data_IF_731298347513
#
_entry.id   IF_731298347513
#
_cell.length_a   1.000
_cell.length_b   1.000
_cell.length_c   1.000
_cell.angle_alpha   90.00
_cell.angle_beta   90.00
_cell.angle_gamma   90.00
#
_symmetry.space_group_name_H-M   'P 1'
#
loop_
_entity.id
_entity.type
_entity.pdbx_description
1 polymer ?
#
# COMPACT_ATOMS: atom_id res chain seq x y z
N UNK A 1 8.43 3.04 2.49
CA UNK A 1 8.10 1.73 3.17
C UNK A 1 7.71 1.14 2.12
N UNK A 2 8.41 1.07 0.66
CA UNK A 2 8.53 -0.21 -0.89
C UNK A 2 9.78 -0.51 -0.27
N UNK A 3 10.83 0.49 0.18
CA UNK A 3 12.10 -0.38 0.07
C UNK A 3 11.92 -1.15 1.48
N UNK A 4 11.51 -0.98 2.55
CA UNK A 4 11.52 -2.22 3.15
C UNK A 4 10.74 -3.53 3.07
N UNK A 5 9.62 -3.50 2.63
CA UNK A 5 8.98 -4.25 1.70
C UNK A 5 9.78 -5.33 0.82
N UNK A 6 10.78 -4.53 0.04
CA UNK A 6 12.03 -5.04 -1.15
C UNK A 6 13.25 -5.93 -0.07
N UNK A 7 13.49 -5.07 1.61
CA UNK A 7 14.25 -5.91 1.56
C UNK A 7 13.78 -7.01 2.45
N UNK A 8 12.61 -7.33 3.32
CA UNK A 8 12.06 -8.24 3.44
C UNK A 8 12.29 -9.04 2.40
N UNK A 9 11.47 -8.85 1.74
CA UNK A 9 11.37 -10.32 -0.10
C UNK A 9 12.17 -10.79 -0.40
N UNK A 10 13.66 -10.02 -0.28
CA UNK A 10 14.81 -10.37 -0.72
C UNK A 10 15.78 -11.08 0.06
N UNK A 11 15.67 -10.94 1.11
CA UNK A 11 15.90 -11.88 2.23
C UNK A 11 17.93 -10.90 1.89
N UNK A 12 18.27 -9.77 1.78
CA UNK A 12 18.77 -9.54 0.88
C UNK A 12 20.32 -9.68 2.47
N UNK A 13 21.29 -10.24 2.27
CA UNK A 13 22.51 -10.27 2.66
C UNK A 13 23.37 -9.53 1.19
N UNK A 14 24.12 -8.23 1.77
CA UNK A 14 24.87 -7.21 0.76
C UNK A 14 25.49 -8.18 -0.64
N UNK A 15 25.31 -6.81 -1.25
CA UNK A 15 26.01 -7.01 -3.15
C UNK A 15 26.90 -7.94 -2.65
N UNK A 16 26.90 -9.09 -3.86
CA UNK A 16 27.40 -9.79 -4.65
C UNK A 16 28.32 -9.31 -5.58
N UNK A 17 29.39 -9.07 -5.78
CA UNK A 17 30.28 -8.65 -7.19
C UNK A 17 29.83 -9.15 -8.44
N UNK A 18 28.85 -10.45 -8.43
CA UNK A 18 28.39 -10.17 -9.62
C UNK A 18 26.68 -10.76 -9.23
N UNK A 19 26.08 -9.53 -8.64
CA UNK A 19 24.89 -9.96 -8.36
C UNK A 19 23.68 -9.17 -9.01
N UNK A 20 22.33 -9.51 -8.92
CA UNK A 20 21.54 -8.85 -10.19
C UNK A 20 21.37 -7.44 -9.24
N UNK A 21 21.31 -6.25 -10.06
CA UNK A 21 21.37 -4.64 -9.99
C UNK A 21 19.95 -4.89 -9.35
N UNK A 22 19.47 -3.80 -8.42
CA UNK A 22 17.97 -3.70 -8.16
C UNK A 22 17.77 -1.91 -8.37
N UNK A 23 17.46 -1.01 -9.30
CA UNK A 23 16.91 -0.24 -9.26
C UNK A 23 15.03 0.40 -8.75
N UNK A 24 15.23 1.18 -7.45
CA UNK A 24 13.62 1.47 -6.94
C UNK A 24 13.72 3.37 -6.65
N UNK A 25 12.54 3.58 -6.89
CA UNK A 25 12.42 5.12 -7.32
C UNK A 25 11.32 5.28 -7.16
N UNK A 26 11.08 7.20 -7.71
CA UNK A 26 9.90 7.49 -7.99
C UNK A 26 10.32 8.17 -9.31
N UNK A 27 9.77 8.89 -10.18
CA UNK A 27 9.80 9.35 -11.30
C UNK A 27 10.36 11.29 -10.74
N UNK A 28 11.48 11.51 -11.22
CA UNK A 28 12.64 12.34 -10.86
C UNK A 28 13.78 11.81 -10.21
N UNK A 29 13.81 10.65 -9.81
CA UNK A 29 14.98 10.25 -9.21
C UNK A 29 16.38 9.94 -9.84
N UNK A 30 17.27 9.75 -9.68
CA UNK A 30 18.31 9.60 -10.11
C UNK A 30 18.79 8.14 -10.19
N UNK A 31 18.26 7.42 -9.92
CA UNK A 31 18.42 6.14 -9.75
C UNK A 31 17.66 5.45 -10.64
N UNK A 32 16.77 6.05 -11.16
CA UNK A 32 16.00 5.49 -12.38
C UNK A 32 15.61 6.49 -13.44
N UNK A 33 16.44 7.27 -13.92
CA UNK A 33 16.12 8.77 -14.83
C UNK A 33 16.13 8.00 -16.32
N UNK A 34 16.64 6.77 -16.46
CA UNK A 34 16.90 6.40 -17.74
C UNK A 34 15.60 5.46 -18.26
N UNK A 35 14.68 5.00 -17.19
CA UNK A 35 13.46 4.88 -17.37
C UNK A 35 12.54 5.85 -17.13
N UNK A 36 12.43 6.59 -17.04
CA UNK A 36 11.13 7.55 -16.87
C UNK A 36 10.44 7.90 -18.11
N UNK A 37 10.90 7.43 -19.35
CA UNK A 37 10.19 7.27 -20.36
C UNK A 37 9.21 6.10 -21.07
N UNK A 38 9.41 5.27 -19.80
CA UNK A 38 8.09 4.03 -19.35
C UNK A 38 7.67 3.89 -19.03
N UNK A 39 7.78 4.64 -17.14
CA UNK A 39 6.48 5.47 -16.33
C UNK A 39 5.70 6.01 -17.01
N UNK A 40 4.20 5.49 -16.73
CA UNK A 40 2.73 5.87 -17.11
C UNK A 40 2.84 7.71 -15.74
N UNK A 41 2.06 8.04 -16.86
CA UNK A 41 2.23 9.71 -16.29
C UNK A 41 0.85 9.44 -15.25
N UNK A 42 0.23 8.06 -15.45
CA UNK A 42 -1.32 8.44 -14.19
C UNK A 42 -0.95 8.13 -12.79
N UNK A 43 -1.51 8.92 -11.84
CA UNK A 43 -1.27 8.52 -10.83
C UNK A 43 -1.48 6.90 -9.99
N UNK A 44 -0.20 6.81 -9.26
CA UNK A 44 -0.02 5.63 -8.72
C UNK A 44 -0.09 4.53 -9.84
N UNK A 45 0.61 4.83 -11.21
CA UNK A 45 1.22 4.10 -12.21
C UNK A 45 2.95 3.76 -11.86
N UNK A 46 3.28 2.70 -12.43
CA UNK A 46 4.14 2.23 -12.45
C UNK A 46 4.95 1.32 -13.78
N UNK A 47 6.38 1.09 -13.84
CA UNK A 47 7.23 0.42 -14.97
C UNK A 47 7.57 -0.75 -13.75
N UNK A 48 7.84 -1.45 -14.21
CA UNK A 48 9.01 -2.52 -13.44
C UNK A 48 8.80 -3.78 -14.69
N UNK A 49 10.33 -3.85 -14.37
CA UNK A 49 11.37 -5.05 -15.56
C UNK A 49 12.27 -5.33 -14.28
N UNK A 50 12.23 -7.06 -15.04
CA UNK A 50 12.92 -8.23 -14.60
C UNK A 50 13.94 -8.76 -15.67
N UNK A 51 14.97 -8.68 -15.66
CA UNK A 51 16.25 -9.06 -16.45
C UNK A 51 16.85 -10.35 -15.56
N UNK A 52 18.07 -11.14 -16.53
CA UNK A 52 19.17 -11.53 -15.75
C UNK A 52 20.33 -10.23 -15.10
N UNK A 53 20.06 -9.50 -15.74
CA UNK A 53 21.28 -8.72 -14.96
C UNK A 53 20.25 -7.43 -14.03
N UNK A 54 18.94 -6.90 -14.33
CA UNK A 54 18.53 -5.77 -13.86
C UNK A 54 16.95 -5.96 -12.71
N UNK A 55 16.54 -5.55 -11.98
CA UNK A 55 15.36 -5.51 -11.47
C UNK A 55 15.06 -4.00 -11.18
N UNK A 56 13.99 -3.42 -12.27
CA UNK A 56 13.60 -1.52 -12.08
C UNK A 56 12.08 -1.86 -11.17
N UNK A 57 11.89 -1.07 -10.36
CA UNK A 57 10.85 -1.01 -9.83
C UNK A 57 10.66 1.01 -9.80
N UNK A 58 10.08 1.04 -10.76
CA UNK A 58 10.24 2.81 -10.99
C UNK A 58 8.28 3.27 -11.19
N UNK A 59 7.98 4.27 -10.10
CA UNK A 59 6.78 4.33 -9.77
C UNK A 59 7.06 5.71 -10.40
N UNK A 60 5.71 6.42 -10.83
CA UNK A 60 4.97 8.15 -10.95
C UNK A 60 5.46 8.35 -10.24
N UNK A 61 5.04 8.21 -8.77
CA UNK A 61 4.90 8.74 -7.68
C UNK A 61 5.32 7.60 -6.40
N UNK A 62 5.18 7.53 -5.11
CA UNK A 62 5.75 6.60 -3.70
C UNK A 62 4.76 5.52 -3.85
N UNK A 63 3.35 6.06 -4.44
CA UNK A 63 2.28 4.83 -4.18
C UNK A 63 2.66 3.82 -5.64
N UNK A 64 3.10 4.38 -6.48
CA UNK A 64 3.31 3.45 -8.17
C UNK A 64 4.47 2.86 -7.52
N UNK A 65 5.81 3.50 -6.77
CA UNK A 65 7.17 2.27 -6.48
C UNK A 65 6.29 1.51 -5.50
N UNK A 66 5.68 1.57 -4.18
CA UNK A 66 5.24 0.61 -3.80
C UNK A 66 4.10 -0.72 -4.38
N UNK A 67 3.47 -0.12 -5.48
CA UNK A 67 2.55 -1.13 -5.84
C UNK A 67 3.85 -2.10 -6.99
N UNK A 68 4.59 -1.38 -7.34
CA UNK A 68 5.54 -1.67 -8.50
C UNK A 68 6.52 -3.33 -7.47
N UNK A 69 6.50 -2.92 -6.33
CA UNK A 69 7.06 -3.99 -5.09
C UNK A 69 6.01 -5.10 -5.05
N UNK A 70 4.53 -4.68 -4.47
CA UNK A 70 3.41 -6.06 -4.67
C UNK A 70 3.50 -6.03 -5.83
N UNK A 71 3.59 -6.33 -6.98
CA UNK A 71 3.68 -6.56 -8.25
C UNK A 71 4.70 -7.88 -8.46
N UNK A 72 6.11 -7.47 -7.86
CA UNK A 72 7.45 -8.17 -8.06
C UNK A 72 7.17 -9.11 -6.66
N UNK A 73 6.74 -9.03 -6.10
CA UNK A 73 6.46 -10.00 -4.73
C UNK A 73 5.23 -11.45 -5.51
N UNK A 74 4.13 -10.64 -5.90
CA UNK A 74 3.42 -11.61 -6.76
C UNK A 74 3.81 -12.48 -7.86
N UNK A 75 4.61 -11.53 -8.32
CA UNK A 75 5.73 -12.18 -9.96
C UNK A 75 6.78 -13.84 -9.07
N UNK A 76 7.03 -13.06 -7.92
CA UNK A 76 7.57 -14.43 -7.12
C UNK A 76 7.56 -15.82 -6.71
N UNK A 77 8.01 -16.44 -7.33
CA UNK A 77 7.25 -18.60 -6.94
C UNK A 77 8.73 -18.95 -7.08
N UNK A 78 8.96 -19.95 -5.99
CA UNK A 78 9.84 -20.70 -5.31
C UNK A 78 11.25 -19.69 -5.61
N UNK A 79 11.20 -18.40 -5.23
CA UNK A 79 11.91 -17.71 -5.50
C UNK A 79 12.84 -17.26 -6.45
N UNK A 80 12.28 -17.79 -7.87
CA UNK A 80 12.17 -17.54 -9.17
C UNK A 80 11.22 -16.62 -9.95
N UNK A 81 11.98 -15.72 -10.15
CA UNK A 81 11.21 -14.44 -11.27
C UNK A 81 11.17 -14.73 -12.58
N UNK A 82 10.30 -14.00 -13.26
CA UNK A 82 10.27 -14.56 -14.34
C UNK A 82 11.22 -13.24 -15.23
N UNK A 83 11.50 -13.50 -16.43
CA UNK A 83 12.15 -12.01 -17.22
C UNK A 83 10.66 -11.58 -17.64
N UNK A 84 10.49 -10.13 -17.55
CA UNK A 84 9.42 -9.26 -17.74
C UNK A 84 9.43 -8.33 -17.93
N UNK A 85 8.68 -7.12 -18.74
CA UNK A 85 8.42 -5.91 -18.60
C UNK A 85 6.69 -5.73 -18.11
N UNK A 86 6.33 -4.52 -17.03
CA UNK A 86 5.16 -4.59 -16.89
C UNK A 86 4.84 -2.83 -16.94
N UNK A 87 4.24 -2.63 -17.39
CA UNK A 87 3.46 -1.01 -17.01
C UNK A 87 1.84 -0.97 -16.62
N UNK A 88 2.12 -0.40 -15.97
CA UNK A 88 0.80 -0.38 -15.09
C UNK A 88 0.01 0.89 -14.30
N UNK A 89 -1.13 0.98 -14.20
CA UNK A 89 -1.93 2.32 -13.50
C UNK A 89 -3.32 1.54 -13.43
N UNK A 90 -3.81 2.34 -11.96
CA UNK A 90 -4.98 1.80 -12.18
C UNK A 90 -5.96 3.23 -13.01
N UNK A 91 -7.21 2.57 -13.63
CA UNK A 91 -8.32 3.41 -14.43
C UNK A 91 -9.46 3.46 -13.13
N UNK A 92 -8.81 2.88 -11.82
CA UNK A 92 -10.13 3.52 -10.81
C UNK A 92 -9.85 4.16 -9.96
N UNK A 93 -9.73 5.73 -9.34
CA UNK A 93 -9.12 6.24 -8.57
C UNK A 93 -9.27 5.72 -7.29
N UNK A 94 -10.54 5.24 -6.67
CA UNK A 94 -11.00 4.77 -5.25
C UNK A 94 -10.80 3.25 -4.94
N UNK A 95 -10.29 2.36 -4.65
CA UNK A 95 -10.37 0.86 -4.83
C UNK A 95 -10.07 0.44 -3.18
N UNK A 96 -11.19 -0.11 -3.08
CA UNK A 96 -10.97 -0.64 -1.28
C UNK A 96 -12.44 -0.63 -0.80
N UNK A 97 -12.73 -0.59 0.61
CA UNK A 97 -14.14 -1.50 1.59
C UNK A 97 -14.17 -0.39 2.25
N UNK A 98 -15.67 -0.35 2.63
CA UNK A 98 -15.89 0.48 3.74
C UNK A 98 -16.53 -0.10 4.55
N UNK A 99 -15.94 -0.83 6.22
CA UNK A 99 -16.65 -1.08 7.49
C UNK A 99 -17.76 -0.26 7.71
N UNK A 100 -18.79 -0.50 7.42
CA UNK A 100 -20.24 0.45 7.35
C UNK A 100 -21.26 -0.95 7.77
N UNK A 101 -21.12 -1.79 7.94
CA UNK A 101 -22.27 -2.71 8.68
C UNK A 101 -22.30 -3.11 9.50
N UNK A 102 -24.20 -3.34 9.93
CA UNK A 102 -24.70 -3.79 11.60
C UNK A 102 -23.93 -5.11 11.90
N UNK A 103 -23.94 -4.88 13.12
CA UNK A 103 -23.39 -5.88 14.41
C UNK A 103 -22.08 -6.12 14.87
N UNK A 104 -21.44 -7.23 15.24
CA UNK A 104 -20.07 -7.07 15.62
C UNK A 104 -18.99 -6.41 14.72
N UNK A 105 -18.40 -5.01 15.44
CA UNK A 105 -17.19 -4.33 14.24
C UNK A 105 -15.88 -5.37 14.07
N UNK A 106 -15.36 -5.40 13.25
CA UNK A 106 -14.28 -5.97 12.79
C UNK A 106 -13.15 -5.37 14.68
N UNK A 107 -12.44 -7.13 15.08
CA UNK A 107 -11.66 -6.85 16.13
C UNK A 107 -10.43 -5.76 15.72
N UNK A 108 -9.58 -4.94 16.06
CA UNK A 108 -8.53 -4.43 15.87
C UNK A 108 -7.45 -4.86 15.45
N UNK A 109 -7.24 -6.34 15.58
CA UNK A 109 -6.59 -7.05 15.11
C UNK A 109 -6.72 -7.48 13.12
N UNK A 110 -8.30 -7.67 13.48
CA UNK A 110 -8.55 -7.72 11.81
C UNK A 110 -8.20 -6.76 11.08
N UNK A 111 -8.34 -5.20 11.71
CA UNK A 111 -8.52 -4.45 10.70
C UNK A 111 -7.01 -4.47 10.30
N UNK A 112 -5.66 -4.59 11.50
CA UNK A 112 -4.71 -4.30 10.91
C UNK A 112 -4.28 -5.48 9.71
N UNK A 113 -4.66 -6.48 9.76
CA UNK A 113 -4.60 -7.37 8.92
C UNK A 113 -5.02 -7.39 7.62
N UNK A 114 -6.40 -6.61 7.71
CA UNK A 114 -6.94 -6.27 6.47
C UNK A 114 -5.89 -5.06 5.74
N UNK A 115 -5.95 -4.06 6.45
CA UNK A 115 -4.86 -3.11 5.83
C UNK A 115 -3.71 -3.42 4.90
N UNK A 116 -3.12 -4.68 5.35
CA UNK A 116 -1.58 -5.15 4.63
C UNK A 116 -2.27 -5.44 3.84
N UNK A 117 -3.18 -6.57 3.77
CA UNK A 117 -4.15 -7.23 2.67
C UNK A 117 -4.39 -6.36 2.14
N UNK A 118 -4.99 -5.26 1.77
CA UNK A 118 -5.48 -3.68 0.87
C UNK A 118 -4.25 -3.45 0.15
N UNK A 119 -3.52 -2.71 0.78
CA UNK A 119 -2.02 -2.73 0.12
C UNK A 119 -1.25 -3.29 -0.73
N UNK A 120 -0.91 -4.88 -0.21
CA UNK A 120 -0.56 -6.17 -0.82
C UNK A 120 -1.42 -6.08 -2.43
N UNK A 121 -2.70 -5.78 -2.35
CA UNK A 121 -3.73 -6.21 -3.52
C UNK A 121 -3.88 -4.91 -4.22
N UNK A 122 -3.64 -3.78 -3.99
CA UNK A 122 -3.54 -2.76 -4.48
C UNK A 122 -4.57 -1.37 -4.27
N UNK A 123 -5.31 -2.17 -3.37
CA UNK A 123 -6.53 -1.09 -2.54
C UNK A 123 -5.43 -0.18 -2.20
N UNK A 124 -6.52 1.50 -2.59
CA UNK A 124 -5.94 2.80 -1.41
C UNK A 124 -6.91 3.29 -1.02
N UNK A 125 -8.11 2.44 -0.36
CA UNK A 125 -8.85 3.22 0.35
C UNK A 125 -9.74 2.33 1.37
N UNK A 126 -9.52 2.60 2.70
CA UNK A 126 -10.01 1.99 4.13
C UNK A 126 -11.40 3.24 4.49
N UNK A 127 -12.73 2.75 4.36
CA UNK A 127 -13.44 4.02 4.99
C UNK A 127 -14.10 2.78 6.20
N UNK A 128 -13.96 3.69 7.82
CA UNK A 128 -14.19 3.47 8.88
C UNK A 128 -14.99 3.80 9.47
N UNK A 129 -15.92 2.95 9.38
CA UNK A 129 -17.66 3.73 10.01
C UNK A 129 -18.22 2.45 10.35
N UNK A 130 -17.88 1.77 11.10
CA UNK A 130 -19.17 0.09 12.03
C UNK A 130 -19.92 1.15 12.76
N UNK A 131 -21.33 0.34 12.57
CA UNK A 131 -22.34 1.03 13.06
C UNK A 131 -22.63 0.96 14.66
N UNK A 132 -21.90 -0.06 14.68
CA UNK A 132 -22.13 -0.28 16.32
C UNK A 132 -20.39 0.74 17.30
N UNK A 133 -19.82 1.67 15.90
CA UNK A 133 -18.92 2.23 17.03
C UNK A 133 -19.46 3.68 16.99
N UNK A 134 -19.79 3.72 19.06
CA UNK A 134 -20.48 4.97 19.54
C UNK A 134 -19.86 6.69 19.60
N UNK A 135 -18.60 6.54 19.05
CA UNK A 135 -18.50 7.89 18.49
C UNK A 135 -18.66 8.23 16.81
N UNK A 136 -18.76 7.02 15.97
CA UNK A 136 -18.71 7.22 14.70
C UNK A 136 -20.19 8.23 14.52
N UNK A 137 -21.30 8.17 15.11
CA UNK A 137 -22.49 8.24 14.93
C UNK A 137 -22.61 9.12 16.30
N UNK A 138 -24.34 9.88 15.95
CA UNK A 138 -25.34 10.27 17.17
C UNK A 138 -25.35 9.59 17.99
N UNK A 139 -24.98 10.19 19.72
CA UNK A 139 -25.18 11.33 19.93
C UNK A 139 -23.78 11.68 20.23
N UNK A 140 -22.62 10.66 19.68
CA UNK A 140 -21.59 10.97 20.52
C UNK A 140 -20.28 10.75 19.74
N UNK A 141 -20.75 11.38 18.31
CA UNK A 141 -19.96 11.57 17.19
C UNK A 141 -19.08 13.09 17.33
N UNK A 142 -19.42 13.93 18.35
CA UNK A 142 -18.07 15.23 19.05
C UNK A 142 -17.69 15.09 20.12
N UNK A 143 -17.92 13.92 20.82
CA UNK A 143 -16.65 13.25 21.65
C UNK A 143 -15.62 12.40 21.50
N UNK A 144 -14.64 12.99 21.84
CA UNK A 144 -13.04 12.12 21.62
C UNK A 144 -13.04 10.57 22.04
N UNK A 145 -12.75 9.96 21.28
CA UNK A 145 -11.86 8.47 21.61
C UNK A 145 -11.59 8.37 23.18
N UNK A 146 -11.99 7.38 23.95
CA UNK A 146 -11.06 7.35 24.88
C UNK A 146 -10.03 6.54 24.96
N UNK A 147 -8.57 6.68 25.54
CA UNK A 147 -7.51 7.09 25.04
C UNK A 147 -7.15 5.26 25.10
N UNK A 148 -7.20 4.70 24.75
CA UNK A 148 -7.19 2.90 24.64
C UNK A 148 -7.43 3.03 23.02
N UNK A 149 -8.97 3.29 22.71
CA UNK A 149 -9.43 3.40 21.27
C UNK A 149 -9.18 4.54 20.67
N UNK A 150 -8.45 5.61 21.09
CA UNK A 150 -7.42 6.71 20.32
C UNK A 150 -6.64 6.16 20.03
N UNK A 151 -5.62 4.98 20.76
CA UNK A 151 -4.33 4.94 20.19
C UNK A 151 -4.60 3.55 19.19
N UNK A 152 -6.36 3.11 19.46
CA UNK A 152 -5.87 1.95 18.42
C UNK A 152 -6.43 2.64 16.70
N UNK A 153 -7.04 3.44 17.20
CA UNK A 153 -7.71 4.77 15.04
C UNK A 153 -5.99 4.63 15.29
N UNK A 154 -4.97 5.41 15.77
CA UNK A 154 -3.59 6.08 15.58
C UNK A 154 -2.92 4.88 14.78
N UNK A 155 -2.89 3.70 15.23
CA UNK A 155 -2.40 2.63 15.10
C UNK A 155 -2.90 2.29 13.57
N UNK A 156 -4.02 2.35 13.26
CA UNK A 156 -4.56 1.54 12.22
C UNK A 156 -3.93 2.99 10.62
N UNK A 157 -4.47 4.67 11.60
CA UNK A 157 -4.01 5.36 10.46
C UNK A 157 -2.61 5.02 9.74
N UNK A 158 -1.48 4.64 10.99
CA UNK A 158 -0.28 4.62 10.97
C UNK A 158 -0.29 3.17 9.91
N UNK A 159 -0.70 1.81 10.42
CA UNK A 159 -0.79 0.88 9.15
C UNK A 159 -1.12 1.37 7.80
N UNK A 160 -2.01 1.97 7.66
CA UNK A 160 -2.73 2.29 6.20
C UNK A 160 -1.45 2.99 5.63
N UNK A 161 -1.16 3.92 6.18
CA UNK A 161 -0.10 4.54 5.38
C UNK A 161 1.32 3.71 5.43
N UNK A 162 1.63 2.93 6.12
CA UNK A 162 2.50 2.04 5.59
C UNK A 162 2.52 1.11 4.18
N UNK A 163 1.09 0.58 4.16
CA UNK A 163 0.66 0.04 3.05
C UNK A 163 -0.19 0.96 2.04
N UNK A 164 -0.02 1.93 2.18
CA UNK A 164 -0.08 2.86 1.04
C UNK A 164 -1.75 2.68 1.08
N UNK A 165 -2.58 2.75 1.89
CA UNK A 165 -4.14 3.00 2.25
C UNK A 165 -4.72 4.25 3.30
N UNK A 166 -5.44 4.83 2.02
CA UNK A 166 -6.05 6.46 2.87
C UNK A 166 -7.09 6.13 3.62
N UNK A 167 -6.84 5.69 4.89
CA UNK A 167 -7.87 5.97 6.48
C UNK A 167 -8.64 6.79 6.02
N UNK A 168 -9.86 6.52 5.65
CA UNK A 168 -10.98 7.38 5.73
C UNK A 168 -11.87 7.16 7.15
N UNK A 169 -11.96 8.60 8.13
CA UNK A 169 -12.86 7.86 8.99
C UNK A 169 -14.61 8.71 8.61
N UNK A 170 -15.48 8.23 9.03
CA UNK A 170 -16.63 8.58 8.55
C UNK A 170 -16.99 8.97 9.75
N UNK A 171 -18.42 9.76 9.84
CA UNK A 171 -19.14 10.72 10.70
C UNK A 171 -20.31 10.39 10.22
N UNK A 172 -20.84 9.99 10.84
CA UNK A 172 -22.65 10.34 10.43
C UNK A 172 -23.05 11.26 11.59
N UNK A 173 -23.03 12.76 11.43
CA UNK A 173 -23.90 13.48 12.25
C UNK A 173 -24.94 13.17 12.90
N UNK A 174 -26.09 12.33 12.19
CA UNK A 174 -27.22 11.66 12.54
C UNK A 174 -28.48 12.82 12.60
N UNK A 175 -29.48 12.35 13.14
CA UNK A 175 -30.75 13.90 13.26
C UNK A 175 -30.48 14.39 14.34
#
# INVERSE_FOLDING_TARGET
YAINGLKTLLNSKQSAKDGIRIYIGERGDKAIRKYNKFIPKQDEGYFLRITPKEIVLAGNDEQGTFYAVQTLKQLMNDNQLPITEITDYPEVRFRGVVEGFYGTPWSHQARLRHLKFYGENKMNTYIYGPKDDPYHSSPNWRLPYPEQEAKQIKELVQVAKENAVNFVWAIHPGQ
#
